data_IF_399638611199
#
_entry.id   IF_399638611199
#
_cell.length_a   1.000
_cell.length_b   1.000
_cell.length_c   1.000
_cell.angle_alpha   90.00
_cell.angle_beta   90.00
_cell.angle_gamma   90.00
#
_symmetry.space_group_name_H-M   'P 1'
#
loop_
_entity.id
_entity.type
_entity.pdbx_description
1 polymer ?
#
# COMPACT_ATOMS: atom_id res chain seq x y z
N UNK A 1 14.33 -12.67 10.91
CA UNK A 1 13.08 -12.68 10.35
C UNK A 1 12.26 -11.77 11.12
N UNK A 2 11.77 -10.82 10.31
CA UNK A 2 10.48 -9.66 10.80
C UNK A 2 9.38 -10.38 10.69
N UNK A 3 8.34 -9.61 11.39
CA UNK A 3 6.66 -9.93 11.67
C UNK A 3 6.46 -9.93 10.28
N UNK A 4 6.77 -9.23 9.37
CA UNK A 4 5.76 -9.44 8.34
C UNK A 4 6.35 -10.62 7.28
N UNK A 5 7.49 -10.91 7.76
CA UNK A 5 8.07 -12.02 6.65
C UNK A 5 7.57 -13.43 7.51
N UNK A 6 7.80 -13.39 8.43
CA UNK A 6 6.22 -14.94 9.55
C UNK A 6 5.09 -14.70 9.60
N UNK A 7 4.25 -13.60 9.35
CA UNK A 7 3.06 -13.62 9.37
C UNK A 7 2.12 -12.82 8.47
N UNK A 8 2.96 -12.81 6.93
CA UNK A 8 2.05 -11.79 6.30
C UNK A 8 1.09 -12.52 5.54
N UNK A 9 0.80 -13.90 5.38
CA UNK A 9 -0.59 -15.18 5.60
C UNK A 9 -1.56 -14.57 6.51
N UNK A 10 -1.37 -13.67 7.55
CA UNK A 10 -2.73 -13.92 8.18
C UNK A 10 -3.62 -12.34 7.66
N UNK A 11 -4.79 -11.88 8.25
CA UNK A 11 -5.60 -10.57 7.84
C UNK A 11 -4.55 -9.74 8.06
N UNK A 12 -4.57 -8.53 7.42
CA UNK A 12 -3.67 -7.36 7.66
C UNK A 12 -3.77 -6.60 9.02
N UNK A 13 -4.98 -6.76 9.59
CA UNK A 13 -4.84 -6.10 11.08
C UNK A 13 -4.53 -7.09 12.17
N UNK A 14 -4.55 -8.56 11.95
CA UNK A 14 -3.71 -8.84 12.64
C UNK A 14 -2.04 -8.85 13.14
N UNK A 15 -1.81 -8.95 11.43
CA UNK A 15 -0.14 -8.27 11.13
C UNK A 15 0.22 -6.94 11.20
N UNK A 16 -0.80 -6.02 11.51
CA UNK A 16 -0.57 -4.87 12.05
C UNK A 16 -0.38 -4.79 13.81
N UNK A 17 -1.48 -5.47 14.31
CA UNK A 17 -1.46 -5.61 15.68
C UNK A 17 -0.03 -6.25 16.33
N UNK A 18 0.69 -7.45 15.86
CA UNK A 18 1.98 -8.00 15.53
C UNK A 18 2.74 -7.14 15.75
N UNK A 19 3.04 -5.99 14.22
CA UNK A 19 4.21 -5.27 14.18
C UNK A 19 4.17 -4.04 15.28
N UNK A 20 2.72 -3.89 15.80
CA UNK A 20 2.88 -2.95 16.45
C UNK A 20 3.35 -3.72 17.89
N UNK A 21 3.20 -4.44 18.64
CA UNK A 21 3.68 -5.10 20.10
C UNK A 21 5.64 -5.24 19.89
N UNK A 22 5.55 -5.52 18.31
CA UNK A 22 6.95 -6.07 18.33
C UNK A 22 8.05 -4.36 18.27
N UNK A 23 7.18 -3.37 18.15
CA UNK A 23 7.80 -2.08 18.04
C UNK A 23 7.14 -0.88 19.03
N UNK A 24 6.65 -1.82 20.36
CA UNK A 24 6.95 -1.17 21.19
C UNK A 24 8.22 -0.66 22.05
N UNK A 25 8.58 0.39 22.56
CA UNK A 25 10.13 0.98 22.59
C UNK A 25 10.97 1.25 21.57
N UNK A 26 10.03 0.86 20.76
CA UNK A 26 11.18 1.87 19.74
C UNK A 26 11.01 3.04 18.98
N UNK A 27 10.91 3.61 18.07
CA UNK A 27 10.77 5.14 18.01
C UNK A 27 8.81 4.96 16.92
N UNK A 28 9.36 3.48 16.74
CA UNK A 28 7.96 3.38 16.08
C UNK A 28 7.76 3.49 14.60
N UNK A 29 6.67 3.24 13.83
CA UNK A 29 6.58 3.26 12.07
C UNK A 29 5.77 3.70 11.46
N UNK A 30 5.42 4.56 10.59
CA UNK A 30 3.94 4.50 9.84
C UNK A 30 3.95 3.08 8.75
N UNK A 31 3.07 2.48 8.57
CA UNK A 31 3.01 1.71 8.11
C UNK A 31 1.55 1.56 6.75
N UNK A 32 1.39 1.08 6.24
CA UNK A 32 0.61 0.37 4.52
C UNK A 32 0.54 -0.78 4.59
N UNK A 33 -0.65 -1.56 4.79
CA UNK A 33 -0.86 -2.99 4.20
C UNK A 33 -1.73 -3.57 3.64
N UNK A 34 -1.38 -4.56 2.40
CA UNK A 34 -1.76 -4.97 1.30
C UNK A 34 -1.90 -6.33 1.09
N UNK A 35 -3.07 -7.30 1.31
CA UNK A 35 -3.15 -8.71 0.98
C UNK A 35 -4.10 -8.97 0.25
N UNK A 36 -3.56 -9.76 -1.02
CA UNK A 36 -4.59 -10.27 -2.28
C UNK A 36 -5.12 -11.35 -1.92
N UNK A 37 -6.32 -11.34 -1.92
CA UNK A 37 -6.84 -12.69 -1.95
C UNK A 37 -7.25 -13.07 -3.29
N UNK A 38 -6.44 -14.11 -4.08
CA UNK A 38 -6.64 -15.07 -5.74
C UNK A 38 -7.54 -15.70 -5.83
N UNK A 39 -8.38 -15.99 -5.05
CA UNK A 39 -9.63 -16.99 -4.76
C UNK A 39 -10.76 -16.31 -5.02
N UNK A 40 -10.90 -15.11 -4.18
CA UNK A 40 -11.73 -14.74 -4.30
C UNK A 40 -11.53 -13.01 -5.55
N UNK A 41 -10.70 -12.73 -5.43
CA UNK A 41 -10.25 -11.36 -6.47
C UNK A 41 -10.95 -10.36 -5.67
N UNK A 42 -10.26 -10.74 -4.45
CA UNK A 42 -10.08 -9.57 -3.16
C UNK A 42 -8.97 -8.67 -2.86
N UNK A 43 -8.87 -7.80 -2.08
CA UNK A 43 -7.63 -7.35 -1.97
C UNK A 43 -7.99 -6.67 -0.23
N UNK A 44 -7.36 -6.91 0.83
CA UNK A 44 -7.85 -6.47 1.77
C UNK A 44 -6.47 -5.69 2.11
N UNK A 45 -6.77 -4.07 2.67
CA UNK A 45 -5.60 -3.36 3.09
C UNK A 45 -6.19 -2.32 4.32
N UNK A 46 -5.04 -2.19 4.75
CA UNK A 46 -5.05 -0.94 6.06
C UNK A 46 -3.56 0.35 5.88
N UNK A 47 -3.54 1.19 6.79
CA UNK A 47 -2.82 2.70 6.50
C UNK A 47 -2.68 2.71 8.13
N UNK A 48 -1.89 3.16 8.50
CA UNK A 48 -1.41 3.93 9.86
C UNK A 48 -0.33 4.83 9.30
N UNK A 49 -0.64 6.49 9.54
CA UNK A 49 0.21 7.06 9.55
C UNK A 49 0.05 8.02 7.66
N UNK A 50 1.18 8.05 7.17
CA UNK A 50 0.93 8.92 5.75
C UNK A 50 1.53 8.30 4.96
N UNK A 51 1.85 6.70 4.51
CA UNK A 51 2.38 6.01 3.59
C UNK A 51 0.84 6.02 2.69
N UNK A 52 0.64 6.59 1.58
CA UNK A 52 0.20 6.97 0.47
C UNK A 52 -0.47 5.04 -0.26
N UNK A 53 -1.58 4.78 -0.62
CA UNK A 53 -2.07 4.01 -1.20
C UNK A 53 -2.69 4.23 -2.42
N UNK A 54 -2.60 3.22 -3.68
CA UNK A 54 -3.19 3.89 -4.41
C UNK A 54 -3.82 2.16 -5.50
N UNK A 55 -5.15 1.62 -5.63
CA UNK A 55 -5.11 0.34 -6.48
C UNK A 55 -5.75 1.52 -7.78
N UNK A 56 -4.51 1.38 -8.97
CA UNK A 56 -5.50 1.82 -10.28
C UNK A 56 -6.15 0.20 -10.65
N UNK A 57 -7.13 0.35 -11.90
CA UNK A 57 -8.09 -0.83 -12.32
C UNK A 57 -7.58 -0.60 -13.87
N UNK A 58 -7.29 -1.72 -14.42
CA UNK A 58 -6.73 -2.07 -15.86
C UNK A 58 -8.05 -1.72 -16.90
N UNK A 59 -9.12 -2.23 -16.39
CA UNK A 59 -10.12 -2.61 -17.73
C UNK A 59 -11.59 -1.77 -17.13
N UNK A 60 -11.44 -1.37 -16.00
CA UNK A 60 -12.91 -0.69 -15.00
C UNK A 60 -13.79 0.94 -15.78
N UNK A 61 -14.36 0.16 -16.98
CA UNK A 61 -14.68 1.65 -17.74
C UNK A 61 -16.27 2.36 -16.77
N UNK A 62 -16.27 1.68 -15.72
CA UNK A 62 -17.51 2.84 -15.28
C UNK A 62 -17.01 2.61 -13.56
N UNK A 63 -16.74 4.31 -13.19
CA UNK A 63 -17.79 4.82 -11.97
C UNK A 63 -16.42 4.69 -11.04
N UNK A 64 -14.87 4.07 -10.69
CA UNK A 64 -13.56 4.46 -10.14
C UNK A 64 -12.40 3.55 -10.76
N UNK A 65 -11.96 4.77 -11.66
CA UNK A 65 -10.81 3.79 -12.00
C UNK A 65 -9.69 3.30 -11.02
N UNK A 66 -9.56 4.28 -10.17
CA UNK A 66 -9.16 3.74 -9.17
C UNK A 66 -9.44 3.95 -7.25
N UNK A 67 -8.85 2.86 -6.56
CA UNK A 67 -9.32 2.94 -5.23
C UNK A 67 -8.42 4.15 -4.69
N UNK A 68 -8.17 4.54 -3.62
CA UNK A 68 -7.52 5.10 -2.26
C UNK A 68 -7.49 4.69 -1.13
N UNK A 69 -5.96 4.33 -0.68
CA UNK A 69 -6.24 3.94 0.67
C UNK A 69 -6.59 5.12 1.86
N UNK A 70 -7.33 4.76 2.42
CA UNK A 70 -8.25 5.52 3.66
C UNK A 70 -6.47 5.54 5.05
N UNK A 71 -5.87 6.34 5.11
CA UNK A 71 -5.22 6.06 6.17
C UNK A 71 -5.43 6.88 7.82
N UNK A 72 -4.90 5.95 8.89
CA UNK A 72 -5.59 6.34 10.07
C UNK A 72 -3.99 7.19 11.17
N UNK A 73 -4.37 9.14 11.21
CA UNK A 73 -2.89 8.77 11.47
C UNK A 73 -2.65 8.37 13.70
N UNK A 74 -1.69 8.03 13.32
CA UNK A 74 -1.00 7.56 14.43
C UNK A 74 0.72 6.77 13.83
N UNK A 75 1.18 6.01 14.87
CA UNK A 75 2.14 5.32 14.75
C UNK A 75 2.28 4.06 15.38
N UNK A 76 2.87 2.57 14.67
CA UNK A 76 2.85 1.67 15.01
C UNK A 76 3.86 1.03 15.59
N UNK A 77 4.00 1.03 16.91
CA UNK A 77 4.99 0.77 18.18
C UNK A 77 4.49 2.00 19.03
N UNK A 78 3.74 2.99 18.95
CA UNK A 78 3.42 4.46 19.88
C UNK A 78 2.32 4.39 19.76
N UNK A 79 1.58 5.43 19.33
CA UNK A 79 0.08 5.54 19.59
C UNK A 79 -0.73 4.68 18.49
N UNK A 80 -1.66 3.79 18.39
CA UNK A 80 -1.92 2.85 17.85
C UNK A 80 -3.20 3.22 17.43
N UNK A 81 -4.14 3.88 16.62
CA UNK A 81 -5.37 4.33 16.48
C UNK A 81 -6.18 3.02 16.20
N UNK A 82 -7.28 3.13 16.60
CA UNK A 82 -8.51 1.97 15.66
C UNK A 82 -8.50 2.14 14.37
N UNK A 83 -7.96 1.11 13.66
CA UNK A 83 -7.85 1.21 12.71
C UNK A 83 -8.68 0.11 11.84
N UNK A 84 -9.59 0.21 11.10
CA UNK A 84 -10.72 -0.35 9.98
C UNK A 84 -9.61 -0.64 8.71
N UNK A 85 -9.89 -2.16 8.26
CA UNK A 85 -9.22 -3.10 6.84
C UNK A 85 -10.54 -2.50 6.10
N UNK A 86 -9.96 -1.89 4.60
CA UNK A 86 -11.08 -1.92 3.81
C UNK A 86 -10.82 -2.71 2.96
N UNK A 87 -11.83 -3.93 1.84
CA UNK A 87 -11.72 -4.91 0.98
C UNK A 87 -12.30 -4.24 -0.45
N UNK A 88 -11.42 -4.24 -0.88
CA UNK A 88 -11.75 -3.87 -2.37
C UNK A 88 -11.36 -5.30 -3.17
N UNK A 89 -12.55 -5.31 -4.36
CA UNK A 89 -12.26 -6.19 -5.03
C UNK A 89 -11.05 -5.60 -6.77
N UNK A 90 -10.54 -6.53 -7.25
CA UNK A 90 -9.34 -7.05 -8.25
C UNK A 90 -9.61 -7.96 -9.27
N UNK A 91 -9.04 -7.22 -10.14
CA UNK A 91 -9.26 -7.89 -11.41
C UNK A 91 -7.19 -7.92 -11.84
N UNK A 92 -7.55 -9.35 -12.94
CA UNK A 92 -5.53 -9.02 -13.54
C UNK A 92 -5.50 -8.00 -14.15
N UNK A 93 -4.55 -7.33 -13.73
CA UNK A 93 -4.08 -6.01 -14.89
C UNK A 93 -3.90 -5.00 -13.78
N UNK A 94 -4.80 -4.97 -12.92
CA UNK A 94 -4.88 -4.12 -11.53
C UNK A 94 -3.69 -3.91 -10.80
N UNK A 95 -3.70 -2.64 -10.68
CA UNK A 95 -1.84 -2.49 -9.88
C UNK A 95 -2.20 -1.63 -8.75
N UNK A 96 -1.49 -1.89 -7.69
CA UNK A 96 -0.82 -1.38 -6.36
C UNK A 96 0.20 -0.57 -6.31
N UNK A 97 0.13 0.74 -5.86
CA UNK A 97 1.13 1.64 -6.15
C UNK A 97 0.85 1.97 -4.37
N UNK A 98 2.24 2.01 -3.80
CA UNK A 98 2.13 2.56 -2.48
C UNK A 98 3.63 3.48 -2.40
N UNK A 99 3.79 4.52 -1.51
CA UNK A 99 4.33 5.91 -1.43
C UNK A 99 4.86 6.14 -0.11
N UNK A 100 6.05 6.60 -0.08
CA UNK A 100 5.73 7.10 1.81
C UNK A 100 5.91 8.52 1.01
N UNK A 101 6.01 9.50 2.27
CA UNK A 101 6.02 11.03 2.46
C UNK A 101 6.85 11.73 1.56
N UNK A 102 8.36 10.90 1.29
CA UNK A 102 9.51 11.63 0.59
C UNK A 102 8.94 11.39 -0.79
N UNK A 103 7.97 11.21 -1.29
CA UNK A 103 6.98 11.23 -2.56
C UNK A 103 6.04 12.01 -2.76
N UNK A 104 5.85 12.91 -3.89
CA UNK A 104 4.89 14.49 -4.23
C UNK A 104 3.65 13.24 -4.36
N UNK A 105 2.79 13.65 -3.93
CA UNK A 105 1.08 13.17 -3.66
C UNK A 105 0.74 13.06 -5.67
N UNK A 106 0.92 14.40 -6.38
CA UNK A 106 0.81 14.30 -7.83
C UNK A 106 0.80 13.18 -8.41
N UNK A 107 1.79 12.41 -8.27
CA UNK A 107 2.12 11.13 -8.47
C UNK A 107 0.76 10.07 -9.00
N UNK A 108 -0.28 10.48 -7.91
CA UNK A 108 -1.57 9.55 -8.22
C UNK A 108 -2.38 9.99 -9.44
N UNK A 109 -2.49 11.15 -10.24
CA UNK A 109 -2.43 11.58 -10.86
C UNK A 109 -2.42 11.28 -12.26
N UNK A 110 -1.12 10.96 -12.35
CA UNK A 110 -0.21 11.01 -13.49
C UNK A 110 0.11 9.35 -13.49
N UNK A 111 -0.16 8.56 -12.55
CA UNK A 111 0.36 6.87 -12.70
C UNK A 111 -0.53 6.97 -14.65
N UNK A 112 0.80 5.93 -15.06
CA UNK A 112 0.29 5.10 -15.87
C UNK A 112 0.56 3.59 -15.98
N UNK A 113 -0.41 3.16 -16.10
CA UNK A 113 -0.11 1.04 -15.72
C UNK A 113 -0.05 0.31 -16.97
N UNK A 114 0.54 1.38 -17.95
CA UNK A 114 0.55 0.30 -19.19
C UNK A 114 2.18 -0.18 -19.08
N UNK A 115 3.10 0.51 -18.31
CA UNK A 115 4.76 0.39 -17.97
C UNK A 115 4.75 -1.12 -17.02
N UNK A 116 6.07 -1.92 -17.29
CA UNK A 116 6.21 -2.70 -16.28
C UNK A 116 6.42 -2.15 -14.85
N UNK A 117 5.79 -2.88 -13.42
CA UNK A 117 6.14 -2.31 -12.20
C UNK A 117 7.21 -1.88 -11.54
N UNK A 118 8.36 -2.33 -11.44
CA UNK A 118 9.57 -1.94 -11.80
C UNK A 118 9.80 -0.30 -12.39
N UNK A 119 9.30 -0.46 -13.26
CA UNK A 119 9.66 0.81 -14.30
C UNK A 119 9.48 2.16 -13.91
N UNK A 120 7.90 2.08 -13.36
CA UNK A 120 6.43 2.87 -13.18
C UNK A 120 6.99 3.53 -11.67
N UNK A 121 7.43 2.24 -10.99
CA UNK A 121 8.26 2.65 -9.69
C UNK A 121 9.27 3.68 -9.70
N UNK A 122 10.31 3.38 -10.55
CA UNK A 122 11.36 4.41 -10.70
C UNK A 122 11.05 5.45 -11.35
N UNK A 123 10.06 5.52 -12.32
CA UNK A 123 9.41 6.45 -13.04
C UNK A 123 8.99 7.93 -11.77
N UNK A 124 8.05 7.17 -11.16
CA UNK A 124 7.24 7.77 -9.84
C UNK A 124 8.47 8.56 -9.09
N UNK A 125 9.15 7.61 -8.61
CA UNK A 125 10.59 7.96 -7.90
C UNK A 125 11.55 9.48 -8.54
N UNK A 126 11.36 9.23 -9.60
CA UNK A 126 12.83 10.08 -10.48
C UNK A 126 11.98 11.46 -10.34
N UNK A 127 10.23 11.66 -10.88
CA UNK A 127 9.71 12.92 -11.46
C UNK A 127 8.59 12.97 -10.01
N UNK A 128 8.43 12.20 -8.95
CA UNK A 128 8.26 13.12 -7.47
C UNK A 128 8.48 12.63 -6.64
N UNK A 129 9.64 12.03 -6.35
CA UNK A 129 11.12 12.45 -5.08
C UNK A 129 10.86 14.16 -4.49
N UNK A 130 10.73 14.52 -3.67
CA UNK A 130 10.90 15.28 -3.18
C UNK A 130 12.45 16.14 -3.22
N UNK A 131 13.25 14.60 -2.83
CA UNK A 131 14.82 15.09 -2.55
C UNK A 131 15.59 15.66 -1.25
N UNK A 132 14.77 15.94 -0.77
CA UNK A 132 14.96 16.43 0.99
C UNK A 132 14.35 15.62 2.35
N UNK A 133 14.19 14.15 2.10
CA UNK A 133 13.44 13.09 2.86
C UNK A 133 13.65 11.51 1.61
N UNK A 134 13.94 11.21 2.94
CA UNK A 134 13.59 9.06 2.13
C UNK A 134 12.46 8.87 1.73
N UNK A 135 12.72 8.83 0.28
CA UNK A 135 11.54 8.28 -0.60
C UNK A 135 11.89 6.60 -1.26
N UNK A 136 10.48 6.13 -0.85
CA UNK A 136 10.01 4.90 -1.17
C UNK A 136 8.46 4.58 -2.05
N UNK A 137 9.01 3.79 -3.27
CA UNK A 137 7.43 3.73 -4.08
C UNK A 137 7.59 1.71 -4.38
N UNK A 138 6.22 1.63 -3.90
CA UNK A 138 6.10 -0.13 -4.32
C UNK A 138 5.25 -0.23 -5.00
N UNK A 139 5.14 -0.62 -6.59
CA UNK A 139 3.98 -1.06 -7.04
C UNK A 139 4.51 -2.39 -7.62
N UNK A 140 2.93 -3.14 -7.60
CA UNK A 140 2.65 -4.28 -7.84
C UNK A 140 1.39 -4.74 -8.70
N UNK A 141 1.87 -5.41 -9.46
CA UNK A 141 0.37 -5.78 -10.97
C UNK A 141 0.09 -7.06 -10.20
N UNK A 142 -1.42 -6.88 -9.74
CA UNK A 142 -1.82 -8.20 -9.61
C UNK A 142 -2.64 -9.10 -10.91
N UNK A 143 -1.86 -10.56 -11.14
CA UNK A 143 -2.05 -11.29 -12.02
C UNK A 143 -3.27 -12.50 -12.04
N UNK A 144 -3.89 -12.28 -11.14
CA UNK A 144 -4.90 -13.80 -10.62
C UNK A 144 -4.38 -14.67 -10.39
N UNK A 145 -4.94 -15.30 -9.79
CA UNK A 145 -4.94 -17.02 -9.63
C UNK A 145 -4.28 -17.62 -10.74
N UNK A 146 -2.97 -18.61 -10.91
CA UNK A 146 -2.45 -19.41 -11.66
C UNK A 146 -2.86 -20.68 -11.59
#
# INVERSE_FOLDING_TARGET
MGTLERYGHEPPLSVLQRCHEALIGTRGVVLSLARFDSTRGMMTWLGVGNVEGLLQHADWSERSARATLVTRGGIVGGDLPAVQAAVVPVAPGDTLVFATDGVRHEFTAEISISEPPQRLADQILARFGKGTDDALVLVARYLGHR
#
